data_IF_718709390335
#
_entry.id   IF_718709390335
#
_cell.length_a   1.000
_cell.length_b   1.000
_cell.length_c   1.000
_cell.angle_alpha   90.00
_cell.angle_beta   90.00
_cell.angle_gamma   90.00
#
_symmetry.space_group_name_H-M   'P 1'
#
loop_
_entity.id
_entity.type
_entity.pdbx_description
1 polymer ?
#
# COMPACT_ATOMS: atom_id res chain seq x y z
N UNK A 1 -2.35 12.84 -10.96
CA UNK A 1 -2.43 11.99 -9.42
C UNK A 1 -3.48 12.18 -9.20
N UNK A 2 -3.79 10.61 -8.74
CA UNK A 2 -5.45 10.01 -8.59
C UNK A 2 -5.62 8.98 -7.50
N UNK A 3 -6.47 9.55 -6.54
CA UNK A 3 -5.99 8.71 -5.56
C UNK A 3 -6.76 7.23 -5.40
N UNK A 4 -6.29 6.68 -4.96
CA UNK A 4 -6.04 4.79 -5.43
C UNK A 4 -7.37 3.97 -4.28
N UNK A 5 -6.42 4.31 -2.43
CA UNK A 5 -6.83 3.42 -1.59
C UNK A 5 -6.19 3.93 -0.15
N UNK A 6 -7.03 3.85 1.00
CA UNK A 6 -5.87 3.44 1.86
C UNK A 6 -5.70 2.34 1.95
N UNK A 7 -4.31 1.87 2.41
CA UNK A 7 -4.33 0.22 2.66
C UNK A 7 -3.95 0.47 3.94
N UNK A 8 -4.46 -0.40 4.88
CA UNK A 8 -3.94 -0.92 6.05
C UNK A 8 -2.97 -1.97 6.19
N UNK A 9 -2.07 -2.10 6.83
CA UNK A 9 -0.62 -2.98 7.02
C UNK A 9 -0.97 -3.65 8.34
N UNK A 10 -1.00 -4.97 7.83
CA UNK A 10 -1.85 -5.89 9.09
C UNK A 10 -0.73 -7.00 9.62
N UNK A 11 -0.60 -7.44 10.89
CA UNK A 11 0.28 -8.18 10.92
C UNK A 11 -0.91 -9.99 10.53
N UNK A 12 -1.84 -9.76 11.25
CA UNK A 12 -2.39 -11.10 11.20
C UNK A 12 -3.95 -10.87 10.08
N UNK A 13 -3.22 -10.99 8.61
CA UNK A 13 -4.46 -11.03 7.51
C UNK A 13 -5.69 -11.54 7.60
N UNK A 14 -5.54 -12.77 7.82
CA UNK A 14 -6.46 -13.76 8.47
C UNK A 14 -7.26 -13.07 9.56
N UNK A 15 -7.04 -12.85 10.42
CA UNK A 15 -7.91 -12.24 11.45
C UNK A 15 -8.98 -10.99 10.91
N UNK A 16 -8.09 -10.08 10.69
CA UNK A 16 -8.46 -8.57 10.16
C UNK A 16 -9.16 -8.81 8.96
N UNK A 17 -8.71 -9.54 8.26
CA UNK A 17 -9.94 -9.91 7.09
C UNK A 17 -11.47 -10.48 7.33
N UNK A 18 -11.51 -11.34 8.06
CA UNK A 18 -12.98 -11.98 8.69
C UNK A 18 -13.15 -10.92 9.70
N UNK A 19 -12.36 -10.13 10.19
CA UNK A 19 -13.59 -8.75 11.03
C UNK A 19 -14.04 -7.63 10.26
N UNK A 20 -13.01 -7.36 8.80
CA UNK A 20 -14.20 -6.73 8.16
C UNK A 20 -14.99 -7.19 7.29
N UNK A 21 -14.99 -8.74 7.15
CA UNK A 21 -16.27 -9.16 6.25
C UNK A 21 -17.26 -9.62 6.81
N UNK A 22 -17.21 -10.20 8.21
CA UNK A 22 -18.01 -11.33 8.98
C UNK A 22 -18.34 -10.19 9.97
N UNK A 23 -17.70 -9.48 10.86
CA UNK A 23 -18.48 -8.77 11.70
C UNK A 23 -18.80 -7.20 10.83
N UNK A 24 -18.10 -6.42 10.45
CA UNK A 24 -18.24 -4.97 9.70
C UNK A 24 -19.38 -4.90 8.35
N UNK A 25 -19.53 -6.68 7.87
CA UNK A 25 -20.55 -6.80 6.97
C UNK A 25 -19.81 -6.63 5.55
N UNK A 26 -18.48 -5.99 5.43
CA UNK A 26 -18.32 -5.57 4.28
C UNK A 26 -18.00 -6.27 3.01
N UNK A 27 -18.32 -6.84 1.83
CA UNK A 27 -17.71 -7.32 0.77
C UNK A 27 -16.89 -7.18 0.55
N UNK A 28 -16.11 -8.40 0.10
CA UNK A 28 -14.75 -8.33 -0.41
C UNK A 28 -14.61 -7.97 -2.07
N UNK A 29 -13.70 -7.19 -2.63
CA UNK A 29 -13.19 -6.76 -3.81
C UNK A 29 -12.40 -7.77 -4.50
N UNK A 30 -11.48 -8.28 -3.53
CA UNK A 30 -10.53 -8.94 -3.91
C UNK A 30 -10.20 -9.66 -2.77
N UNK A 31 -9.67 -10.78 -2.95
CA UNK A 31 -8.80 -11.37 -1.61
C UNK A 31 -7.65 -12.43 -2.34
N UNK A 32 -6.55 -12.41 -1.58
CA UNK A 32 -5.54 -12.97 -2.05
C UNK A 32 -4.47 -13.39 -0.41
N UNK A 33 -5.20 -14.38 -0.66
CA UNK A 33 -5.27 -15.39 0.97
C UNK A 33 -3.95 -15.14 1.33
N UNK A 34 -4.04 -14.23 2.67
CA UNK A 34 -2.53 -14.18 3.29
C UNK A 34 -1.82 -12.83 3.35
N UNK A 35 -2.19 -12.53 1.73
CA UNK A 35 -1.89 -11.14 1.46
C UNK A 35 -2.09 -10.13 1.09
N UNK A 36 -3.37 -10.04 0.43
CA UNK A 36 -3.69 -8.57 0.10
C UNK A 36 -5.43 -8.63 0.42
N UNK A 37 -6.41 -8.16 1.15
CA UNK A 37 -7.68 -7.84 0.29
C UNK A 37 -8.16 -6.39 0.34
N UNK A 38 -9.62 -6.61 -0.51
CA UNK A 38 -9.71 -4.86 -0.74
C UNK A 38 -11.46 -5.36 -0.36
N UNK A 39 -11.73 -4.16 0.16
CA UNK A 39 -13.30 -4.26 0.23
C UNK A 39 -14.22 -2.93 -0.56
N UNK A 40 -15.73 -3.00 -0.91
CA UNK A 40 -16.07 -2.36 -1.24
C UNK A 40 -17.20 -1.53 -0.03
N UNK A 41 -16.35 -0.16 0.16
CA UNK A 41 -16.73 0.55 0.94
C UNK A 41 -18.36 1.65 0.35
N UNK A 42 -18.15 1.44 -1.10
CA UNK A 42 -19.20 2.19 -1.17
C UNK A 42 -19.79 1.57 -2.73
N UNK A 43 -20.78 1.91 -3.63
CA UNK A 43 -21.25 1.31 -4.70
C UNK A 43 -20.27 2.09 -5.60
N UNK A 44 -19.27 1.24 -6.46
CA UNK A 44 -17.81 1.28 -7.90
C UNK A 44 -16.77 1.87 -6.35
N UNK A 45 -17.15 1.89 -5.44
CA UNK A 45 -15.57 2.30 -4.53
C UNK A 45 -15.07 1.62 -3.44
N UNK A 46 -13.61 0.88 -3.77
CA UNK A 46 -12.70 -0.08 -3.58
C UNK A 46 -11.86 0.96 -2.77
N UNK A 47 -12.24 1.59 -1.78
CA UNK A 47 -10.94 2.60 -0.99
C UNK A 47 -10.19 1.82 0.19
N UNK A 48 -10.86 1.23 0.69
CA UNK A 48 -10.38 0.33 1.54
C UNK A 48 -9.56 -1.50 1.04
N UNK A 49 -8.37 -1.19 2.03
CA UNK A 49 -7.58 -2.64 1.28
C UNK A 49 -6.95 -2.87 2.61
N UNK A 50 -6.19 -4.05 2.90
CA UNK A 50 -5.66 -4.67 3.96
C UNK A 50 -4.18 -5.37 3.02
N UNK A 51 -3.19 -5.15 3.63
CA UNK A 51 -2.14 -5.72 3.51
C UNK A 51 -1.36 -6.54 4.56
N UNK A 52 -0.22 -8.51 4.34
CA UNK A 52 0.07 -8.29 5.36
C UNK A 52 1.72 -7.26 5.42
N UNK A 53 1.65 -6.91 6.52
CA UNK A 53 2.87 -6.31 6.77
C UNK A 53 4.45 -6.85 6.62
N UNK A 54 4.48 -7.95 7.23
CA UNK A 54 5.40 -8.75 6.87
C UNK A 54 6.02 -9.11 5.49
N UNK A 55 4.72 -8.92 4.18
CA UNK A 55 5.13 -8.45 3.04
C UNK A 55 5.67 -7.14 2.33
N UNK A 56 5.19 -6.31 3.04
CA UNK A 56 5.86 -4.77 2.66
C UNK A 56 6.61 -4.51 3.73
N UNK A 57 7.16 -4.77 5.05
CA UNK A 57 8.52 -4.38 5.47
C UNK A 57 9.31 -4.73 4.82
N UNK A 58 9.95 -5.71 3.50
CA UNK A 58 11.14 -6.01 3.05
C UNK A 58 11.37 -5.12 1.87
N UNK A 59 9.99 -4.59 1.12
CA UNK A 59 10.19 -3.52 -0.07
C UNK A 59 10.01 -1.87 0.42
N UNK A 60 10.30 -1.98 1.90
CA UNK A 60 10.62 -0.49 1.88
C UNK A 60 11.87 -0.51 2.80
N UNK A 61 12.87 -1.83 3.07
CA UNK A 61 13.73 -1.57 3.91
C UNK A 61 13.93 -2.17 5.28
N UNK A 62 12.83 -2.37 6.24
CA UNK A 62 12.08 -2.51 7.28
C UNK A 62 11.97 -3.89 7.75
N UNK A 63 12.80 -4.94 6.86
CA UNK A 63 12.58 -6.36 7.09
C UNK A 63 12.91 -7.20 8.44
N UNK A 64 14.10 -6.20 8.45
CA UNK A 64 14.96 -6.56 10.20
C UNK A 64 14.81 -6.07 11.10
N UNK A 65 13.34 -5.13 11.06
CA UNK A 65 13.63 -3.71 12.27
C UNK A 65 12.32 -4.58 13.06
N UNK A 66 12.68 -4.61 14.20
CA UNK A 66 11.77 -5.28 15.50
C UNK A 66 10.70 -4.16 16.10
N UNK A 67 9.65 -4.51 15.74
CA UNK A 67 8.13 -3.26 16.12
C UNK A 67 7.75 -4.08 17.36
N UNK A 68 7.63 -3.34 18.46
CA UNK A 68 6.73 -3.73 19.56
C UNK A 68 5.25 -4.15 19.03
N UNK A 69 4.76 -3.28 18.28
CA UNK A 69 2.87 -3.76 18.17
C UNK A 69 3.46 -4.26 17.43
N UNK A 70 4.45 -5.40 16.46
CA UNK A 70 4.42 -5.91 15.65
C UNK A 70 4.19 -5.94 14.17
N UNK A 71 4.19 -4.99 13.96
CA UNK A 71 4.01 -3.84 12.82
C UNK A 71 4.77 -2.41 12.59
N UNK A 72 5.69 -1.82 11.79
CA UNK A 72 6.22 -0.80 12.12
C UNK A 72 5.47 0.08 10.79
N UNK A 73 5.19 -0.09 9.94
CA UNK A 73 4.12 0.35 8.56
C UNK A 73 2.75 -0.02 9.18
N UNK A 74 1.83 1.02 9.41
CA UNK A 74 0.60 0.45 9.48
C UNK A 74 -0.41 0.80 8.70
N UNK A 75 0.02 2.18 7.80
CA UNK A 75 -1.23 2.64 7.01
C UNK A 75 -0.31 2.94 5.66
N UNK A 76 -0.97 2.98 4.53
CA UNK A 76 -0.27 3.18 3.08
C UNK A 76 -1.37 3.71 2.87
N UNK A 77 -1.05 5.07 1.43
CA UNK A 77 -2.12 5.66 0.83
C UNK A 77 -1.48 5.39 -0.26
N UNK A 78 -2.26 4.98 -1.13
CA UNK A 78 -1.88 5.18 -2.49
C UNK A 78 -2.61 5.46 -3.56
N UNK A 79 -1.41 6.18 -4.58
CA UNK A 79 -1.96 7.20 -6.04
C UNK A 79 -1.51 6.69 -7.06
N UNK A 80 -2.67 6.49 -8.10
CA UNK A 80 -2.12 5.90 -9.45
C UNK A 80 -1.76 7.81 -10.10
N UNK A 81 -0.24 7.29 -10.55
CA UNK A 81 0.41 8.33 -11.58
C UNK A 81 -0.02 7.90 -12.97
N UNK A 82 0.24 8.55 -13.76
CA UNK A 82 0.57 8.49 -15.31
C UNK A 82 1.68 7.33 -15.52
N UNK A 83 2.78 8.09 -15.12
CA UNK A 83 4.42 7.80 -15.06
C UNK A 83 4.99 7.70 -13.51
N UNK A 84 5.40 6.83 -13.44
CA UNK A 84 5.93 6.98 -11.83
C UNK A 84 7.56 7.68 -12.00
N UNK A 85 8.22 7.32 -13.17
CA UNK A 85 9.44 8.02 -13.06
C UNK A 85 9.54 9.01 -13.02
N UNK A 86 8.44 10.25 -14.32
CA UNK A 86 7.98 11.34 -14.17
C UNK A 86 7.80 11.55 -13.20
N UNK A 87 6.85 10.78 -12.48
CA UNK A 87 6.32 12.26 -10.86
C UNK A 87 7.50 11.74 -9.88
N UNK A 88 8.42 10.87 -10.21
CA UNK A 88 9.38 10.76 -9.07
C UNK A 88 10.36 11.97 -9.62
N UNK A 89 10.96 12.16 -10.96
CA UNK A 89 11.84 13.31 -11.10
C UNK A 89 11.14 14.48 -10.57
N UNK A 90 9.73 14.67 -10.69
CA UNK A 90 9.20 16.32 -10.84
C UNK A 90 9.03 16.38 -9.33
N UNK A 91 8.90 15.22 -8.44
CA UNK A 91 8.63 15.43 -7.17
C UNK A 91 10.08 15.85 -6.24
N UNK A 92 11.25 14.76 -6.48
CA UNK A 92 12.34 14.88 -6.07
C UNK A 92 12.75 16.27 -6.91
N UNK A 93 12.86 17.12 -7.80
CA UNK A 93 12.94 18.79 -7.88
C UNK A 93 12.19 19.51 -7.05
N UNK A 94 11.38 18.73 -6.11
CA UNK A 94 10.69 19.98 -5.43
C UNK A 94 11.38 19.39 -3.80
N UNK A 95 12.20 19.17 -3.71
CA UNK A 95 12.83 18.92 -2.76
C UNK A 95 12.17 17.75 -1.83
N UNK A 96 11.24 16.36 -2.32
CA UNK A 96 10.80 15.28 -1.58
C UNK A 96 11.61 14.28 -1.84
N UNK A 97 11.90 14.12 -0.69
CA UNK A 97 13.05 12.29 -0.59
C UNK A 97 12.02 11.24 -0.41
N UNK A 98 12.55 10.30 -1.07
CA UNK A 98 11.79 8.81 -1.45
C UNK A 98 12.80 7.65 -0.53
N UNK A 99 11.33 6.84 -0.31
CA UNK A 99 11.97 5.43 0.02
C UNK A 99 13.21 4.74 -0.64
N UNK A 100 12.50 4.46 -2.05
CA UNK A 100 13.47 3.97 -2.81
C UNK A 100 13.27 4.89 -3.96
N UNK A 101 14.02 3.97 -5.14
CA UNK A 101 13.49 4.06 -6.32
C UNK A 101 12.52 3.40 -7.28
N UNK A 102 12.44 4.15 -8.24
CA UNK A 102 11.13 3.57 -9.14
C UNK A 102 11.89 2.42 -9.49
N UNK A 103 10.65 1.39 -9.40
CA UNK A 103 11.02 -0.37 -9.78
C UNK A 103 9.77 -1.13 -9.85
N UNK A 104 9.92 -2.00 -10.71
CA UNK A 104 8.41 -2.62 -11.03
C UNK A 104 8.53 -3.61 -10.50
N UNK A 105 7.29 -3.95 -10.42
CA UNK A 105 6.54 -5.39 -9.05
C UNK A 105 5.58 -5.87 -9.55
N UNK A 106 6.29 -7.25 -10.65
CA UNK A 106 5.67 -8.39 -11.78
C UNK A 106 4.61 -8.73 -11.01
N UNK A 107 4.98 -9.48 -10.07
CA UNK A 107 3.86 -10.09 -9.13
C UNK A 107 2.35 -9.19 -8.85
N UNK A 108 3.16 -7.89 -8.50
CA UNK A 108 1.57 -6.94 -8.58
C UNK A 108 0.73 -6.28 -9.55
N UNK A 109 1.19 -6.23 -10.91
CA UNK A 109 1.25 -5.87 -12.26
C UNK A 109 1.21 -4.46 -12.32
N UNK A 110 2.66 -4.01 -11.48
CA UNK A 110 2.91 -2.40 -11.47
C UNK A 110 4.06 -1.83 -11.38
N UNK A 111 4.59 -0.64 -11.51
CA UNK A 111 5.54 -0.01 -11.19
C UNK A 111 5.03 0.93 -10.46
N UNK A 112 6.11 1.12 -8.91
CA UNK A 112 5.99 1.85 -7.47
C UNK A 112 6.90 2.80 -7.52
N UNK A 113 6.74 3.45 -6.31
CA UNK A 113 7.95 4.20 -5.63
C UNK A 113 7.26 4.43 -4.64
N UNK A 114 7.75 4.34 -3.48
CA UNK A 114 7.70 4.93 -1.89
C UNK A 114 8.08 6.03 -1.47
N UNK A 115 7.66 6.65 -0.52
CA UNK A 115 8.02 8.30 0.13
C UNK A 115 6.81 8.44 1.29
N UNK A 116 7.55 9.05 1.86
CA UNK A 116 6.33 9.37 3.57
C UNK A 116 6.51 11.21 3.25
N UNK A 117 5.29 11.02 4.08
CA UNK A 117 4.62 12.43 4.32
C UNK A 117 5.59 13.02 5.95
N UNK A 118 5.49 14.30 6.28
CA UNK A 118 6.29 14.72 7.49
C UNK A 118 6.14 14.09 8.58
N UNK A 119 4.90 13.35 8.75
CA UNK A 119 4.65 12.26 9.90
C UNK A 119 4.95 10.96 9.95
N UNK A 120 6.12 10.88 8.33
CA UNK A 120 6.40 9.31 8.35
C UNK A 120 5.47 8.30 8.30
N UNK A 121 4.02 8.84 7.44
CA UNK A 121 3.31 7.93 7.10
C UNK A 121 3.43 7.51 5.68
N UNK A 122 3.52 6.00 5.24
CA UNK A 122 4.01 5.80 3.84
C UNK A 122 2.77 6.10 3.04
N UNK A 123 3.59 6.74 1.55
CA UNK A 123 3.04 6.28 0.40
C UNK A 123 3.12 5.78 -0.95
N UNK A 124 2.53 5.47 -1.39
CA UNK A 124 2.94 4.85 -2.62
C UNK A 124 2.18 5.54 -3.58
N UNK A 125 3.25 5.60 -5.09
CA UNK A 125 2.37 5.94 -5.78
C UNK A 125 3.00 4.89 -7.27
N UNK A 126 2.25 4.53 -7.98
CA UNK A 126 2.18 3.65 -9.13
C UNK A 126 1.30 3.76 -10.17
N UNK A 127 2.27 2.88 -11.45
CA UNK A 127 1.58 2.81 -12.27
C UNK A 127 1.52 1.34 -12.74
N UNK A 128 0.32 0.76 -13.48
CA UNK A 128 -0.35 -0.26 -14.06
C UNK A 128 1.23 -0.84 -14.76
N UNK A 129 1.51 -1.82 -15.05
CA UNK A 129 2.22 -2.32 -16.13
C UNK A 129 1.31 -2.84 -17.63
N UNK A 130 2.84 -2.97 -18.37
CA UNK A 130 1.45 -3.01 -19.36
C UNK A 130 1.71 -4.41 -19.88
#
# INVERSE_FOLDING_TARGET
MKFSNVRLLVKDYDKCFRFYTEKLGLEPAFDIEGCYGSFKVAEGIEGLAIFASDLMAPVVGNADKDQPSGCREKTMVSFEVDDVDEAFETLAAKGVEFVNRPSDMPGWGMRVVYLRDPEENLIELFTPLK
#
